data_IF_513882726929
#
_entry.id   IF_513882726929
#
_cell.length_a   1.000
_cell.length_b   1.000
_cell.length_c   1.000
_cell.angle_alpha   90.00
_cell.angle_beta   90.00
_cell.angle_gamma   90.00
#
_symmetry.space_group_name_H-M   'P 1'
#
loop_
_entity.id
_entity.type
_entity.pdbx_description
1 polymer ?
#
# COMPACT_ATOMS: atom_id res chain seq x y z
N UNK A 1 36.79 12.17 16.11
CA UNK A 1 36.39 11.05 16.92
C UNK A 1 36.73 10.52 15.86
N UNK A 2 37.20 9.05 15.94
CA UNK A 2 37.01 7.93 14.69
C UNK A 2 35.62 7.63 14.36
N UNK A 3 35.41 7.46 12.93
CA UNK A 3 33.80 6.90 12.67
C UNK A 3 33.27 5.77 13.33
N UNK A 4 34.29 4.69 14.09
CA UNK A 4 33.95 3.29 15.13
C UNK A 4 33.02 4.24 16.01
N UNK A 5 33.54 5.16 16.49
CA UNK A 5 33.21 5.49 17.75
C UNK A 5 32.29 6.54 17.66
N UNK A 6 31.81 7.42 16.64
CA UNK A 6 30.59 8.08 16.23
C UNK A 6 29.29 6.54 15.73
N UNK A 7 29.32 6.33 15.23
CA UNK A 7 29.07 4.68 14.97
C UNK A 7 28.09 4.12 16.18
N UNK A 8 29.05 3.85 16.89
CA UNK A 8 28.76 3.06 18.55
C UNK A 8 27.63 3.81 19.32
N UNK A 9 28.67 5.46 19.16
CA UNK A 9 27.43 6.64 20.09
C UNK A 9 25.88 6.65 19.42
N UNK A 10 25.82 6.36 18.17
CA UNK A 10 24.57 6.64 17.69
C UNK A 10 23.61 5.02 18.06
N UNK A 11 24.41 4.29 17.33
CA UNK A 11 23.36 3.04 18.23
C UNK A 11 22.93 2.89 19.42
N UNK A 12 24.04 3.88 20.18
CA UNK A 12 23.86 3.65 21.91
C UNK A 12 22.72 4.62 22.27
N UNK A 13 22.46 5.73 21.42
CA UNK A 13 21.32 6.39 21.19
C UNK A 13 19.81 6.51 20.89
N UNK A 14 20.08 5.63 19.80
CA UNK A 14 19.32 5.15 18.72
C UNK A 14 18.30 3.85 19.76
N UNK A 15 19.07 2.89 20.43
CA UNK A 15 19.07 2.24 21.32
C UNK A 15 18.11 2.59 22.87
N UNK A 16 18.68 3.21 23.51
CA UNK A 16 18.56 4.53 24.77
C UNK A 16 16.61 5.12 24.50
N UNK A 17 16.42 5.24 23.00
CA UNK A 17 15.14 5.71 22.66
C UNK A 17 14.56 4.65 22.90
N UNK A 18 14.98 3.48 21.90
CA UNK A 18 14.44 2.45 21.51
C UNK A 18 13.64 1.78 22.90
N UNK A 19 14.60 1.85 24.17
CA UNK A 19 14.15 0.85 25.38
C UNK A 19 12.70 1.12 26.02
N UNK A 20 12.75 2.69 25.66
CA UNK A 20 10.85 2.68 26.49
C UNK A 20 10.12 3.38 25.31
N UNK A 21 9.70 2.76 24.02
CA UNK A 21 9.30 2.49 23.00
C UNK A 21 8.40 1.27 23.01
N UNK A 22 6.59 1.60 22.68
CA UNK A 22 5.84 0.64 22.93
C UNK A 22 5.82 -0.08 21.27
N UNK A 23 6.11 -1.32 21.12
CA UNK A 23 6.33 -1.94 20.54
C UNK A 23 4.63 -1.75 19.36
N UNK A 24 4.81 -1.53 17.94
CA UNK A 24 3.56 -1.47 16.98
C UNK A 24 2.80 -0.25 17.78
N UNK A 25 3.74 0.80 18.32
CA UNK A 25 2.89 2.28 18.11
C UNK A 25 3.89 3.12 17.61
N UNK A 26 3.37 4.35 16.97
CA UNK A 26 4.13 4.91 16.62
C UNK A 26 4.64 6.29 17.54
N UNK A 27 5.91 6.78 17.93
CA UNK A 27 6.53 7.79 18.51
C UNK A 27 7.15 8.68 17.82
N UNK A 28 6.86 10.22 18.68
CA UNK A 28 7.12 11.04 18.46
C UNK A 28 8.37 11.17 19.44
N UNK A 29 9.91 11.84 18.46
CA UNK A 29 11.07 12.11 18.51
C UNK A 29 11.50 13.41 19.04
N UNK A 30 11.82 14.23 19.95
CA UNK A 30 12.75 14.98 19.70
C UNK A 30 13.70 15.08 18.72
N UNK A 31 13.97 16.24 18.02
CA UNK A 31 14.66 16.34 16.54
C UNK A 31 16.44 15.87 17.10
N UNK A 32 16.85 15.27 16.68
CA UNK A 32 18.48 14.80 16.88
C UNK A 32 18.90 15.70 16.35
N UNK A 33 18.91 17.06 16.44
CA UNK A 33 19.25 18.17 15.79
C UNK A 33 21.10 17.80 15.41
N UNK A 34 21.76 17.82 17.11
CA UNK A 34 23.15 17.57 16.75
C UNK A 34 23.61 16.52 16.50
N UNK A 35 23.16 15.49 15.76
CA UNK A 35 23.70 14.43 15.65
C UNK A 35 23.53 14.62 13.91
N UNK A 36 22.80 15.97 13.41
CA UNK A 36 22.89 16.18 11.98
C UNK A 36 23.79 16.87 11.44
N UNK A 37 23.86 17.68 12.45
CA UNK A 37 25.40 18.41 12.11
C UNK A 37 26.74 17.85 11.39
N UNK A 38 27.06 16.64 12.63
CA UNK A 38 28.15 15.87 12.07
C UNK A 38 28.01 14.81 11.39
N UNK A 39 26.78 14.40 10.69
CA UNK A 39 26.80 13.06 10.15
C UNK A 39 27.22 13.45 8.66
N UNK A 40 26.37 14.63 8.12
CA UNK A 40 26.77 15.40 7.02
C UNK A 40 28.23 15.13 5.76
N UNK A 41 29.39 14.94 6.93
CA UNK A 41 30.76 14.76 6.58
C UNK A 41 31.04 13.18 6.38
N UNK A 42 30.38 12.22 7.24
CA UNK A 42 30.38 11.35 7.46
C UNK A 42 29.35 9.85 6.48
N UNK A 43 28.04 10.72 5.89
CA UNK A 43 26.92 9.71 5.64
C UNK A 43 27.47 8.58 4.74
N UNK A 44 28.72 8.77 4.18
CA UNK A 44 29.18 7.35 3.11
C UNK A 44 29.20 6.47 3.91
N UNK A 45 29.35 6.25 5.16
CA UNK A 45 29.70 5.22 6.34
C UNK A 45 28.58 4.60 6.52
N UNK A 46 27.32 5.05 6.14
CA UNK A 46 26.27 4.45 7.07
C UNK A 46 25.83 3.28 5.61
N UNK A 47 25.20 2.12 6.01
CA UNK A 47 23.83 1.55 5.19
C UNK A 47 22.59 1.95 4.63
N UNK A 48 22.65 3.67 5.59
CA UNK A 48 21.25 3.70 5.27
C UNK A 48 20.99 5.43 5.50
N UNK A 49 20.13 6.49 4.93
CA UNK A 49 20.35 7.46 5.08
C UNK A 49 20.33 8.22 6.77
N UNK A 50 21.08 8.05 7.15
CA UNK A 50 21.33 8.47 8.92
C UNK A 50 20.61 10.15 8.54
N UNK A 51 20.92 11.24 7.70
CA UNK A 51 20.48 12.19 7.87
C UNK A 51 18.82 12.52 7.97
N UNK A 52 18.33 11.51 7.01
CA UNK A 52 16.75 11.23 6.96
C UNK A 52 16.25 10.88 8.27
N UNK A 53 17.31 10.15 8.69
CA UNK A 53 16.33 9.15 10.20
C UNK A 53 16.48 10.59 11.39
N UNK A 54 17.42 11.43 11.33
CA UNK A 54 17.84 12.40 11.88
C UNK A 54 16.55 13.59 11.90
N UNK A 55 16.19 13.75 10.96
CA UNK A 55 15.25 14.18 10.73
C UNK A 55 13.77 14.04 10.47
N UNK A 56 13.57 12.51 10.85
CA UNK A 56 12.09 12.23 10.81
C UNK A 56 11.59 12.44 12.60
N UNK A 57 10.72 12.90 12.13
CA UNK A 57 9.46 13.69 13.46
C UNK A 57 8.83 12.27 13.89
N UNK A 58 8.19 11.24 13.04
CA UNK A 58 7.90 9.96 13.99
C UNK A 58 8.51 8.40 13.37
N UNK A 59 8.38 7.61 14.45
CA UNK A 59 9.19 6.55 14.28
C UNK A 59 8.48 5.65 14.33
N UNK A 60 8.27 4.20 13.85
CA UNK A 60 7.54 3.30 14.64
C UNK A 60 8.79 1.73 14.80
N UNK A 61 8.54 1.38 15.68
CA UNK A 61 9.14 -0.03 15.75
C UNK A 61 8.47 -1.35 15.50
N UNK A 62 8.98 -1.99 14.36
CA UNK A 62 8.15 -3.42 14.21
C UNK A 62 9.15 -4.19 14.94
N UNK A 63 9.20 -4.87 15.71
CA UNK A 63 9.14 -6.13 16.57
C UNK A 63 8.59 -7.44 15.21
N UNK A 64 9.30 -8.27 14.99
CA UNK A 64 8.88 -9.29 14.98
C UNK A 64 8.72 -10.78 15.52
N UNK A 65 7.67 -11.60 15.45
CA UNK A 65 7.34 -12.43 16.27
C UNK A 65 8.64 -13.20 16.74
N UNK A 66 8.57 -13.74 18.51
CA UNK A 66 9.83 -14.59 18.53
C UNK A 66 9.60 -15.67 17.79
N UNK A 67 8.36 -16.03 17.25
CA UNK A 67 8.94 -17.53 16.22
C UNK A 67 9.93 -17.70 14.70
N UNK A 68 10.05 -16.17 14.85
CA UNK A 68 10.93 -15.80 13.62
C UNK A 68 12.00 -15.30 13.92
N UNK A 69 12.97 -16.05 13.39
CA UNK A 69 14.79 -16.40 13.87
C UNK A 69 15.05 -15.35 13.13
N UNK A 70 14.79 -14.81 12.24
CA UNK A 70 15.11 -13.22 12.30
C UNK A 70 14.84 -12.13 13.01
N UNK A 71 15.22 -11.79 14.50
CA UNK A 71 14.84 -10.88 15.19
C UNK A 71 15.24 -9.69 15.03
N UNK A 72 15.40 -9.07 13.72
CA UNK A 72 16.33 -7.71 13.83
C UNK A 72 14.85 -6.77 14.20
N UNK A 73 14.80 -6.09 15.03
CA UNK A 73 14.19 -4.78 15.30
C UNK A 73 14.28 -4.41 14.25
N UNK A 74 12.57 -3.34 13.40
CA UNK A 74 13.08 -2.53 12.43
C UNK A 74 12.39 -1.36 12.92
N UNK A 75 12.63 -0.62 12.59
CA UNK A 75 12.69 1.23 12.66
C UNK A 75 11.83 1.97 11.17
N UNK A 76 11.05 2.05 11.12
CA UNK A 76 10.30 2.77 10.02
C UNK A 76 10.06 4.00 10.68
N UNK A 77 10.38 5.21 9.39
CA UNK A 77 10.39 6.36 10.19
C UNK A 77 9.84 7.38 8.97
N UNK A 78 9.25 8.30 9.36
CA UNK A 78 8.45 9.16 8.26
C UNK A 78 9.29 11.04 8.18
N UNK A 79 8.95 11.38 7.31
CA UNK A 79 10.20 12.58 6.80
C UNK A 79 9.22 12.98 6.44
N UNK A 80 8.30 14.29 6.74
CA UNK A 80 7.88 15.47 6.24
C UNK A 80 8.35 15.78 5.12
N UNK A 81 7.60 15.92 4.11
CA UNK A 81 8.10 16.49 2.66
C UNK A 81 8.02 17.88 2.60
N UNK A 82 8.32 18.76 2.57
CA UNK A 82 8.56 20.17 2.56
C UNK A 82 7.58 20.71 0.91
N UNK A 83 6.20 21.21 0.56
CA UNK A 83 6.74 21.96 -0.95
C UNK A 83 7.57 23.32 -0.55
N UNK A 84 7.95 23.58 -1.69
CA UNK A 84 8.79 24.77 -2.12
C UNK A 84 7.50 25.76 -2.89
N UNK A 85 7.58 27.33 -2.11
CA UNK A 85 6.84 27.97 -1.87
C UNK A 85 6.86 28.60 -4.14
N UNK A 86 5.65 27.61 -4.29
CA UNK A 86 5.30 27.94 -5.78
C UNK A 86 4.00 27.10 -6.04
N UNK A 87 3.50 27.61 -7.36
CA UNK A 87 2.28 26.84 -7.59
C UNK A 87 2.81 25.35 -8.10
N UNK A 88 2.01 24.81 -7.79
CA UNK A 88 2.11 23.07 -7.94
C UNK A 88 0.00 22.63 -8.85
N UNK A 89 0.54 21.78 -9.62
CA UNK A 89 -0.65 21.11 -10.34
C UNK A 89 -0.41 20.07 -9.98
N UNK A 90 -1.41 19.34 -9.66
CA UNK A 90 -1.39 17.63 -9.15
C UNK A 90 -2.30 17.20 -9.98
N UNK A 91 -1.87 16.19 -10.69
CA UNK A 91 -3.23 15.67 -11.53
C UNK A 91 -2.78 13.96 -10.83
N UNK A 92 -4.09 12.98 -10.50
CA UNK A 92 -4.29 12.18 -9.84
C UNK A 92 -5.57 11.57 -10.23
N UNK A 93 -5.36 9.84 -10.66
CA UNK A 93 -6.75 9.24 -11.25
C UNK A 93 -7.51 8.71 -9.68
N UNK A 94 -6.63 9.14 -8.60
CA UNK A 94 -6.48 7.97 -7.29
C UNK A 94 -6.61 9.43 -6.34
N UNK A 95 -6.71 10.68 -6.27
CA UNK A 95 -6.59 11.01 -5.12
C UNK A 95 -7.78 11.12 -4.30
N UNK A 96 -8.13 11.82 -3.28
CA UNK A 96 -8.78 11.86 -2.42
C UNK A 96 -8.57 12.85 -1.74
N UNK A 97 -9.76 13.28 -1.89
CA UNK A 97 -9.85 15.18 -1.41
C UNK A 97 -9.72 15.29 -0.01
N UNK A 98 -10.11 14.59 0.88
CA UNK A 98 -9.97 14.63 2.65
C UNK A 98 -8.72 14.02 2.88
N UNK A 99 -7.73 13.46 2.08
CA UNK A 99 -6.28 12.82 2.32
C UNK A 99 -5.57 13.80 2.13
N UNK A 100 -5.60 14.62 0.61
CA UNK A 100 -5.15 15.48 0.13
C UNK A 100 -4.99 16.94 0.97
N UNK A 101 -6.33 17.22 1.51
CA UNK A 101 -6.36 18.33 1.98
C UNK A 101 -5.52 18.25 3.51
N UNK A 102 -5.32 16.84 4.13
CA UNK A 102 -4.56 16.80 5.32
C UNK A 102 -3.32 16.62 4.62
N UNK A 103 -2.76 15.81 3.54
CA UNK A 103 -1.38 15.84 3.37
C UNK A 103 -0.96 17.46 3.28
N UNK A 104 -1.56 18.44 2.70
CA UNK A 104 -1.49 19.94 2.23
C UNK A 104 -1.97 20.93 3.68
N UNK A 105 -1.88 20.76 4.54
CA UNK A 105 -2.41 21.08 6.01
C UNK A 105 -2.16 22.64 5.60
N UNK A 106 -0.76 23.02 5.42
CA UNK A 106 0.05 24.26 5.25
C UNK A 106 -0.41 25.23 3.89
N UNK A 107 -1.16 24.57 2.91
CA UNK A 107 -1.05 24.75 1.48
C UNK A 107 -2.48 25.14 1.30
N UNK A 108 -2.38 26.09 0.86
CA UNK A 108 -4.05 26.95 0.02
C UNK A 108 -4.27 25.95 -1.11
N UNK A 109 -5.35 25.13 -1.45
CA UNK A 109 -5.18 23.90 -1.53
C UNK A 109 -6.78 24.00 -2.61
N UNK A 110 -7.00 24.09 -3.71
CA UNK A 110 -8.34 24.29 -5.07
C UNK A 110 -8.16 22.45 -5.28
N UNK A 111 -9.08 21.92 -4.61
CA UNK A 111 -9.37 20.38 -5.59
C UNK A 111 -10.40 20.02 -6.21
N UNK A 112 -10.05 19.94 -7.41
CA UNK A 112 -11.32 20.07 -8.60
C UNK A 112 -10.91 18.32 -9.07
N UNK A 113 -12.67 17.38 -8.46
CA UNK A 113 -12.82 16.49 -9.03
C UNK A 113 -13.62 16.59 -10.84
N UNK A 114 -13.29 16.10 -11.02
CA UNK A 114 -13.25 15.44 -12.73
C UNK A 114 -15.05 14.50 -12.43
N UNK A 115 -15.63 14.45 -13.28
CA UNK A 115 -17.24 13.94 -13.81
C UNK A 115 -16.33 12.63 -13.91
N UNK A 116 -16.30 11.23 -13.32
CA UNK A 116 -16.19 10.00 -13.37
C UNK A 116 -16.89 9.59 -14.94
N UNK A 117 -15.80 9.23 -15.65
CA UNK A 117 -15.71 8.66 -17.13
C UNK A 117 -16.16 7.71 -17.30
N UNK A 118 -17.68 6.92 -18.24
CA UNK A 118 -17.83 5.48 -18.13
C UNK A 118 -17.27 4.64 -18.66
N UNK A 119 -16.61 3.21 -18.09
CA UNK A 119 -15.68 2.57 -19.22
C UNK A 119 -16.41 2.62 -20.49
N UNK A 120 -15.53 2.12 -21.39
CA UNK A 120 -15.58 1.50 -22.92
C UNK A 120 -15.80 0.23 -22.53
N UNK A 121 -14.98 -0.28 -22.40
CA UNK A 121 -14.40 -1.51 -22.17
C UNK A 121 -14.97 -2.19 -20.65
N UNK A 122 -14.86 -3.00 -20.23
CA UNK A 122 -15.68 -3.93 -18.77
C UNK A 122 -14.77 -4.21 -17.96
N UNK A 123 -15.52 -3.65 -16.59
CA UNK A 123 -14.22 -4.10 -15.55
C UNK A 123 -15.46 -5.36 -14.32
N UNK A 124 -14.96 -6.67 -15.02
CA UNK A 124 -15.61 -8.16 -13.94
C UNK A 124 -15.00 -8.08 -12.90
N UNK A 125 -15.71 -8.31 -11.94
CA UNK A 125 -15.27 -8.14 -10.51
C UNK A 125 -15.77 -9.59 -9.94
N UNK A 126 -14.64 -10.36 -9.38
CA UNK A 126 -14.86 -11.92 -8.89
C UNK A 126 -14.95 -11.53 -7.39
N UNK A 127 -15.27 -11.32 -5.87
CA UNK A 127 -15.38 -10.36 -4.98
C UNK A 127 -15.18 -11.76 -3.52
N UNK A 128 -15.99 -13.14 -4.14
CA UNK A 128 -16.07 -14.38 -3.16
C UNK A 128 -15.07 -14.77 -2.48
N UNK A 129 -13.80 -14.29 -3.05
CA UNK A 129 -12.10 -14.78 -1.95
C UNK A 129 -11.57 -13.40 -2.25
N UNK A 130 -10.64 -13.49 -0.68
CA UNK A 130 -10.13 -11.54 -0.40
C UNK A 130 -8.99 -11.56 -1.26
N UNK A 131 -8.51 -12.98 -1.53
CA UNK A 131 -7.08 -12.68 -2.69
C UNK A 131 -6.32 -12.11 -2.33
N UNK A 132 -5.74 -12.23 -0.69
CA UNK A 132 -4.81 -11.59 0.18
C UNK A 132 -3.39 -12.23 -0.63
N UNK A 133 -2.17 -11.92 -0.09
CA UNK A 133 -1.19 -12.50 -0.37
C UNK A 133 -1.01 -14.11 0.60
N UNK A 134 -1.87 -13.63 2.13
CA UNK A 134 -1.69 -15.47 2.66
C UNK A 134 -2.62 -16.04 1.86
N UNK A 135 -3.94 -15.68 1.78
CA UNK A 135 -5.24 -16.47 0.80
C UNK A 135 -4.31 -17.09 -0.45
N UNK A 136 -3.52 -16.82 -1.24
CA UNK A 136 -3.51 -17.11 -2.07
C UNK A 136 -1.86 -18.38 -2.16
N UNK A 137 -1.03 -17.56 -1.15
CA UNK A 137 -0.38 -18.75 -0.38
C UNK A 137 -0.69 -19.77 0.14
N UNK A 138 -2.49 -20.07 0.54
CA UNK A 138 -2.62 -20.89 1.14
C UNK A 138 -3.33 -22.04 -0.22
N UNK A 139 -3.64 -21.41 -1.04
CA UNK A 139 -4.42 -22.01 -2.28
C UNK A 139 -3.10 -21.99 -3.26
N UNK A 140 -2.33 -22.86 -3.27
CA UNK A 140 -1.17 -22.92 -4.05
C UNK A 140 -1.47 -23.55 -5.79
N UNK A 141 -0.95 -22.60 -6.84
CA UNK A 141 -1.60 -22.59 -7.76
C UNK A 141 -2.86 -22.00 -8.51
N UNK A 142 -3.43 -21.04 -7.45
CA UNK A 142 -4.84 -20.46 -8.00
C UNK A 142 -4.68 -19.73 -9.01
N UNK A 143 -3.44 -19.12 -9.14
CA UNK A 143 -3.50 -17.38 -10.21
C UNK A 143 -2.83 -18.73 -10.88
N UNK A 144 -2.06 -19.73 -11.60
CA UNK A 144 -1.77 -20.43 -12.64
C UNK A 144 -3.66 -21.35 -13.28
N UNK A 145 -4.09 -21.60 -12.09
CA UNK A 145 -5.93 -22.20 -12.47
C UNK A 145 -6.40 -21.00 -13.27
N UNK A 146 -6.28 -19.64 -12.70
CA UNK A 146 -7.23 -18.55 -13.49
C UNK A 146 -6.72 -18.58 -14.47
N UNK A 147 -5.75 -18.23 -15.06
CA UNK A 147 -4.58 -18.02 -15.86
C UNK A 147 -4.99 -19.19 -16.73
N UNK A 148 -5.39 -20.42 -16.58
CA UNK A 148 -5.66 -21.64 -17.91
C UNK A 148 -7.07 -21.34 -17.76
N UNK A 149 -7.85 -20.80 -17.04
CA UNK A 149 -9.38 -21.00 -16.92
C UNK A 149 -9.82 -19.78 -17.81
N UNK A 150 -9.15 -18.43 -18.28
CA UNK A 150 -9.25 -17.23 -18.92
C UNK A 150 -8.15 -17.46 -19.76
N UNK A 151 -7.35 -18.40 -20.20
CA UNK A 151 -6.56 -18.39 -21.67
C UNK A 151 -5.68 -17.48 -21.42
N UNK A 152 -5.13 -16.80 -20.49
CA UNK A 152 -4.35 -15.84 -20.36
C UNK A 152 -2.83 -15.74 -20.00
N UNK A 153 -2.21 -15.23 -20.93
CA UNK A 153 -0.50 -15.40 -20.64
C UNK A 153 0.11 -14.38 -19.51
N UNK A 154 1.01 -15.08 -19.12
CA UNK A 154 1.83 -14.50 -18.10
C UNK A 154 1.80 -12.87 -18.04
N UNK A 155 2.12 -12.19 -19.90
CA UNK A 155 2.43 -10.96 -19.56
C UNK A 155 1.32 -10.19 -18.66
N UNK A 156 -0.10 -10.79 -19.34
CA UNK A 156 -1.43 -9.92 -19.26
C UNK A 156 -1.84 -10.29 -17.39
N UNK A 157 -1.20 -10.59 -16.63
CA UNK A 157 -1.27 -10.77 -15.08
C UNK A 157 -0.76 -9.98 -14.19
N UNK A 158 -1.57 -9.07 -13.89
CA UNK A 158 -0.72 -8.26 -12.35
C UNK A 158 -1.48 -9.30 -11.62
N UNK A 159 -0.62 -9.12 -10.12
CA UNK A 159 -0.51 -9.88 -9.16
C UNK A 159 0.64 -9.45 -8.03
N UNK A 160 0.65 -10.30 -7.28
CA UNK A 160 1.80 -10.01 -6.23
C UNK A 160 3.09 -10.40 -6.42
N UNK A 161 4.36 -9.68 -6.73
CA UNK A 161 5.91 -9.65 -7.05
C UNK A 161 5.95 -11.11 -6.54
N UNK A 162 5.59 -11.70 -5.20
CA UNK A 162 6.36 -13.12 -4.93
C UNK A 162 5.29 -14.04 -5.64
N UNK A 163 4.91 -14.43 -6.77
CA UNK A 163 4.17 -15.20 -7.71
C UNK A 163 5.32 -15.42 -8.86
N UNK A 164 5.77 -14.03 -9.20
CA UNK A 164 7.08 -14.11 -9.98
C UNK A 164 6.25 -14.79 -11.52
N UNK A 165 4.83 -14.15 -12.12
CA UNK A 165 4.05 -14.04 -12.72
C UNK A 165 4.65 -12.59 -13.75
N UNK A 166 4.23 -12.63 -14.77
CA UNK A 166 4.33 -11.39 -15.36
C UNK A 166 5.78 -10.43 -15.39
N UNK A 167 5.52 -9.33 -15.55
CA UNK A 167 6.38 -7.80 -15.72
C UNK A 167 5.78 -7.18 -14.68
N UNK A 168 4.54 -6.93 -14.60
CA UNK A 168 3.51 -5.61 -13.60
C UNK A 168 3.02 -6.48 -12.46
N UNK A 169 3.10 -6.09 -11.36
CA UNK A 169 2.78 -6.40 -10.26
C UNK A 169 1.92 -5.11 -9.46
N UNK A 170 1.36 -5.22 -8.19
CA UNK A 170 1.18 -4.14 -7.22
C UNK A 170 2.21 -3.90 -6.29
N UNK A 171 2.65 -2.45 -6.51
CA UNK A 171 3.47 -1.31 -6.16
C UNK A 171 4.44 -1.22 -7.76
N UNK A 172 4.25 -1.66 -8.86
CA UNK A 172 5.14 -1.98 -10.25
C UNK A 172 4.59 -1.82 -10.92
N UNK A 173 3.37 -0.87 -11.00
CA UNK A 173 2.14 -0.90 -12.20
C UNK A 173 2.91 0.58 -12.78
N UNK A 174 3.28 1.43 -12.68
CA UNK A 174 3.05 2.39 -12.78
C UNK A 174 4.12 3.13 -14.34
N UNK A 175 3.57 3.94 -14.76
CA UNK A 175 4.19 4.78 -15.95
C UNK A 175 4.40 3.50 -17.47
N UNK A 176 3.82 2.35 -17.27
CA UNK A 176 3.75 1.75 -18.23
C UNK A 176 2.39 1.55 -19.41
N UNK A 177 2.45 1.41 -20.45
CA UNK A 177 1.20 1.22 -21.55
C UNK A 177 1.69 -0.44 -22.11
N UNK A 178 1.53 -0.75 -21.67
CA UNK A 178 2.08 -2.43 -22.34
C UNK A 178 1.10 -2.83 -22.20
N UNK A 179 -0.05 -2.40 -21.79
CA UNK A 179 -1.39 -3.66 -21.60
C UNK A 179 -2.60 -3.16 -22.08
N UNK A 180 -2.04 -1.60 -22.34
CA UNK A 180 -3.25 -0.87 -23.25
C UNK A 180 -3.73 -1.68 -24.55
N UNK A 181 -5.52 -1.93 -24.22
CA UNK A 181 -6.24 -2.17 -24.80
C UNK A 181 -6.07 -3.75 -24.97
N UNK A 182 -5.99 -4.54 -24.07
CA UNK A 182 -5.48 -5.66 -24.31
C UNK A 182 -6.68 -6.47 -22.80
N UNK A 183 -7.05 -7.77 -23.15
CA UNK A 183 -8.17 -8.27 -21.95
C UNK A 183 -7.07 -8.51 -20.65
N UNK A 184 -6.91 -8.28 -19.43
CA UNK A 184 -5.77 -8.50 -18.23
C UNK A 184 -6.26 -8.94 -17.39
N UNK A 185 -5.80 -9.89 -16.96
CA UNK A 185 -6.50 -10.56 -15.42
C UNK A 185 -5.44 -9.67 -13.99
N UNK A 186 -6.28 -9.41 -13.15
CA UNK A 186 -5.70 -8.61 -11.96
C UNK A 186 -6.08 -9.86 -10.70
N UNK A 187 -5.24 -10.20 -10.02
CA UNK A 187 -5.68 -11.08 -9.21
C UNK A 187 -4.72 -10.74 -7.89
N UNK A 188 -5.52 -10.17 -6.93
CA UNK A 188 -5.15 -9.38 -5.84
C UNK A 188 -6.05 -8.37 -4.68
N UNK A 189 -6.16 -8.66 -3.30
CA UNK A 189 -6.10 -7.41 -2.69
C UNK A 189 -5.15 -6.88 -2.51
N UNK A 190 -4.48 -6.09 -2.31
CA UNK A 190 -3.35 -5.27 -1.72
C UNK A 190 -2.96 -4.90 -0.57
N UNK A 191 -3.41 -6.01 0.42
CA UNK A 191 -3.13 -5.14 2.03
C UNK A 191 -1.70 -4.73 2.35
N UNK A 192 -1.58 -3.96 3.00
CA UNK A 192 -0.11 -3.64 3.71
C UNK A 192 0.02 -4.06 4.96
N UNK A 193 1.27 -3.77 5.37
CA UNK A 193 0.95 -4.10 7.26
C UNK A 193 0.68 -3.34 7.79
N UNK A 194 -0.52 -4.08 9.28
CA UNK A 194 -1.53 -2.80 9.63
C UNK A 194 -0.62 -1.52 10.59
N UNK A 195 0.45 -1.48 10.72
CA UNK A 195 1.27 -0.20 11.38
C UNK A 195 1.78 0.91 9.73
N UNK A 196 1.65 0.21 8.53
CA UNK A 196 1.60 1.02 7.17
C UNK A 196 0.28 2.28 7.29
N UNK A 197 -0.58 1.28 7.71
CA UNK A 197 -1.91 2.61 7.25
C UNK A 197 -1.56 3.51 9.13
N UNK A 198 -1.06 3.14 9.99
CA UNK A 198 -1.17 3.58 10.77
C UNK A 198 -0.04 4.48 10.63
N UNK A 199 0.69 5.11 10.31
CA UNK A 199 2.13 5.32 10.01
C UNK A 199 1.91 6.73 8.95
N UNK A 200 0.95 6.35 7.88
CA UNK A 200 0.24 7.40 6.92
C UNK A 200 -0.79 7.93 7.77
N UNK A 201 -1.93 7.53 8.66
CA UNK A 201 -2.73 8.43 9.15
C UNK A 201 -2.03 9.30 10.21
N UNK A 202 -0.69 9.31 10.97
CA UNK A 202 0.07 9.95 11.50
C UNK A 202 0.50 10.79 10.89
N UNK A 203 1.19 10.72 9.53
CA UNK A 203 2.21 11.39 8.17
C UNK A 203 0.90 12.53 8.01
N UNK A 204 -0.61 12.45 8.34
CA UNK A 204 -1.30 13.29 8.09
C UNK A 204 -2.03 13.71 9.01
N UNK A 205 -1.59 14.06 9.87
CA UNK A 205 -2.08 14.67 11.52
C UNK A 205 -3.68 13.75 12.14
N UNK A 206 -4.14 12.91 11.07
CA UNK A 206 -5.58 12.16 11.99
C UNK A 206 -5.19 11.37 13.26
N UNK A 207 -6.43 11.77 14.03
CA UNK A 207 -6.05 11.03 15.45
C UNK A 207 -7.15 9.80 15.51
N UNK A 208 -6.56 8.90 15.86
CA UNK A 208 -7.16 7.35 15.82
C UNK A 208 -6.35 6.56 17.01
N UNK A 209 -7.41 5.12 17.22
CA UNK A 209 -6.75 4.40 18.77
C UNK A 209 -5.44 3.94 17.70
N UNK A 210 -3.82 4.26 18.83
CA UNK A 210 -3.41 3.09 17.93
C UNK A 210 -3.07 1.85 18.70
N UNK A 211 -3.35 1.60 19.78
CA UNK A 211 -3.60 -0.31 20.12
C UNK A 211 -4.72 -0.65 19.11
N UNK A 212 -5.46 -0.49 18.44
CA UNK A 212 -6.24 -0.80 17.44
C UNK A 212 -5.68 -1.81 16.75
N UNK A 213 -6.34 -3.13 16.19
CA UNK A 213 -5.64 -3.58 15.56
C UNK A 213 -7.11 -4.36 14.12
N UNK A 214 -6.70 -4.31 13.33
CA UNK A 214 -7.36 -4.78 12.25
C UNK A 214 -8.31 -6.39 12.55
N UNK A 215 -9.63 -6.18 12.23
CA UNK A 215 -10.41 -7.51 12.71
C UNK A 215 -11.54 -7.77 11.42
N UNK A 216 -12.17 -8.53 11.34
CA UNK A 216 -12.97 -8.98 10.33
C UNK A 216 -14.29 -8.16 10.71
N UNK A 217 -14.86 -7.47 9.87
CA UNK A 217 -15.58 -6.32 10.12
C UNK A 217 -17.10 -6.33 8.82
N UNK A 218 -18.26 -6.24 9.02
CA UNK A 218 -19.18 -5.55 7.93
C UNK A 218 -18.99 -4.65 7.71
N UNK A 219 -18.49 -3.91 6.48
CA UNK A 219 -18.20 -2.68 6.11
C UNK A 219 -19.36 -2.60 4.74
N UNK A 220 -19.12 -1.39 4.62
CA UNK A 220 -19.84 -0.54 3.34
C UNK A 220 -18.95 0.46 2.50
N UNK A 221 -19.06 0.15 1.24
CA UNK A 221 -17.90 0.87 0.22
C UNK A 221 -18.33 0.38 -1.29
N UNK A 222 -18.55 1.79 -1.66
CA UNK A 222 -18.89 1.74 -3.37
C UNK A 222 -20.48 1.32 -3.81
N UNK A 223 -21.54 1.59 -2.36
CA UNK A 223 -22.39 0.96 -2.33
C UNK A 223 -22.39 -0.61 -2.44
N UNK A 224 -21.89 -1.47 -1.62
CA UNK A 224 -21.49 -2.86 -1.77
C UNK A 224 -21.03 -2.97 -0.29
N UNK A 225 -21.63 -4.03 0.18
CA UNK A 225 -21.86 -4.37 1.93
C UNK A 225 -20.92 -5.74 1.50
N UNK A 226 -19.66 -5.65 2.35
CA UNK A 226 -19.27 -6.81 2.67
C UNK A 226 -18.55 -7.10 3.71
N UNK A 227 -17.81 -8.17 4.16
CA UNK A 227 -16.90 -8.47 5.27
C UNK A 227 -15.51 -8.12 4.68
N UNK A 228 -14.99 -7.39 5.55
CA UNK A 228 -13.40 -7.22 5.22
C UNK A 228 -12.31 -7.17 6.37
N UNK A 229 -11.47 -7.25 6.01
CA UNK A 229 -10.46 -7.21 7.82
C UNK A 229 -9.92 -6.02 7.57
N UNK A 230 -10.38 -5.18 8.71
CA UNK A 230 -10.58 -3.40 8.72
C UNK A 230 -10.09 -3.09 10.05
N UNK A 231 -10.24 -2.09 10.17
CA UNK A 231 -10.13 -0.98 11.70
C UNK A 231 -11.37 -0.94 11.92
N UNK A 232 -11.97 -0.55 13.70
CA UNK A 232 -13.09 -0.06 13.59
C UNK A 232 -13.10 1.37 13.67
N UNK A 233 -11.89 1.68 13.54
CA UNK A 233 -11.77 3.00 13.78
C UNK A 233 -11.58 3.73 12.42
N UNK A 234 -12.92 4.81 12.01
CA UNK A 234 -13.12 4.97 10.50
C UNK A 234 -12.10 6.18 10.57
N UNK A 235 -10.91 6.58 10.42
CA UNK A 235 -9.96 7.47 10.34
C UNK A 235 -9.05 5.91 9.51
N UNK A 236 -8.23 5.55 10.01
CA UNK A 236 -7.50 4.15 9.93
C UNK A 236 -8.41 3.42 8.95
N UNK A 237 -9.75 3.05 8.77
CA UNK A 237 -10.31 2.20 7.92
C UNK A 237 -10.03 3.36 6.64
N UNK A 238 -10.60 4.55 6.34
CA UNK A 238 -10.38 5.47 5.29
C UNK A 238 -8.90 5.46 4.78
N UNK A 239 -7.44 4.97 5.40
CA UNK A 239 -6.83 5.61 4.83
C UNK A 239 -6.48 4.02 4.06
N UNK A 240 -6.76 2.81 5.16
CA UNK A 240 -6.07 1.08 4.72
C UNK A 240 -7.55 1.08 3.30
N UNK A 241 -8.49 1.88 3.03
CA UNK A 241 -9.36 1.65 1.69
C UNK A 241 -9.13 2.33 0.71
N UNK A 242 -8.39 4.07 0.96
CA UNK A 242 -7.89 4.73 -0.42
C UNK A 242 -6.73 4.32 -0.48
N UNK A 243 -5.74 3.06 0.20
CA UNK A 243 -4.64 3.03 -0.09
C UNK A 243 -4.76 1.70 -1.25
N UNK A 244 -5.62 0.59 -0.67
CA UNK A 244 -6.38 -0.45 -1.57
C UNK A 244 -6.92 0.14 -2.67
N UNK A 245 -7.50 0.61 -3.06
CA UNK A 245 -8.59 1.10 -3.78
C UNK A 245 -7.68 1.77 -4.72
N UNK A 246 -6.58 2.61 -4.49
CA UNK A 246 -6.01 3.79 -5.25
C UNK A 246 -4.62 2.17 -6.18
N UNK A 247 -4.45 0.96 -5.40
CA UNK A 247 -3.26 0.32 -5.94
C UNK A 247 -4.59 -1.00 -7.09
N UNK A 248 -5.60 -0.80 -6.31
CA UNK A 248 -6.38 -1.89 -7.30
C UNK A 248 -6.70 -1.03 -8.77
N UNK A 249 -6.97 0.30 -9.01
CA UNK A 249 -7.33 1.32 -9.47
C UNK A 249 -6.32 1.55 -10.63
N UNK A 250 -5.12 1.57 -10.22
CA UNK A 250 -3.83 1.36 -10.94
C UNK A 250 -3.76 0.54 -11.42
N UNK A 251 -3.72 -0.52 -10.93
CA UNK A 251 -3.67 -1.97 -11.99
C UNK A 251 -4.59 -2.32 -13.26
N UNK A 252 -6.02 -2.29 -12.86
CA UNK A 252 -6.89 -2.19 -13.79
C UNK A 252 -6.71 -1.29 -14.84
N UNK A 253 -6.38 -0.18 -14.63
CA UNK A 253 -5.94 1.07 -15.53
C UNK A 253 -5.11 1.02 -16.30
N UNK A 254 -4.25 -0.59 -16.31
CA UNK A 254 -3.33 -0.31 -17.63
C UNK A 254 -3.93 -0.99 -18.82
N UNK A 255 -5.19 -1.73 -18.66
CA UNK A 255 -5.75 -1.63 -19.64
C UNK A 255 -6.85 -0.73 -20.32
N UNK A 256 -6.26 0.59 -19.57
CA UNK A 256 -6.96 1.76 -20.41
C UNK A 256 -9.05 1.76 -20.93
N UNK A 257 -9.13 0.67 -19.87
CA UNK A 257 -11.10 0.79 -20.20
C UNK A 257 -11.64 1.71 -20.55
N UNK A 258 -11.11 3.15 -20.30
CA UNK A 258 -11.81 4.11 -21.02
C UNK A 258 -11.66 4.44 -22.32
N UNK A 259 -10.66 3.85 -23.01
CA UNK A 259 -10.63 4.27 -24.57
C UNK A 259 -10.69 3.29 -24.78
N UNK A 260 -10.69 1.95 -24.89
CA UNK A 260 -10.19 0.46 -25.26
C UNK A 260 -11.30 -0.12 -24.64
N UNK A 261 -12.13 -0.94 -25.80
CA UNK A 261 -13.14 -2.24 -25.61
C UNK A 261 -12.62 -3.49 -25.12
N UNK A 262 -11.76 -3.23 -24.18
CA UNK A 262 -11.46 -4.56 -23.44
C UNK A 262 -11.65 -5.09 -22.19
N UNK A 263 -11.55 -6.01 -21.59
CA UNK A 263 -12.23 -6.27 -20.67
C UNK A 263 -11.03 -7.55 -19.55
N UNK A 264 -10.79 -5.87 -17.86
CA UNK A 264 -10.19 -6.61 -17.05
C UNK A 264 -11.47 -7.61 -16.12
N UNK A 265 -10.44 -8.60 -15.57
CA UNK A 265 -11.08 -9.80 -14.77
C UNK A 265 -10.48 -9.53 -13.43
N UNK A 266 -10.82 -8.76 -12.60
CA UNK A 266 -10.72 -8.36 -11.35
C UNK A 266 -11.02 -9.61 -10.01
N UNK A 267 -9.77 -10.48 -9.78
CA UNK A 267 -10.29 -10.92 -8.39
C UNK A 267 -9.63 -10.28 -7.33
N UNK A 268 -10.65 -10.13 -6.58
CA UNK A 268 -10.57 -9.05 -5.08
C UNK A 268 -11.56 -8.84 -5.03
N UNK A 269 -11.69 -9.30 -2.92
CA UNK A 269 -13.30 -8.74 -2.36
C UNK A 269 -13.29 -7.13 -1.90
N UNK A 270 -12.44 -6.65 -1.78
CA UNK A 270 -12.68 -4.96 -2.07
C UNK A 270 -13.42 -4.42 -3.35
N UNK A 271 -14.68 -4.38 -3.35
CA UNK A 271 -15.06 -3.62 -4.03
C UNK A 271 -14.87 -1.97 -4.85
N UNK A 272 -14.56 -2.17 -6.13
CA UNK A 272 -14.31 -1.04 -7.43
C UNK A 272 -15.17 -0.44 -7.69
N UNK A 273 -15.67 0.89 -8.01
CA UNK A 273 -16.42 1.89 -8.86
C UNK A 273 -16.32 1.25 -9.99
N UNK A 274 -17.42 1.49 -11.33
CA UNK A 274 -17.89 0.72 -12.26
C UNK A 274 -17.76 -0.61 -12.57
N UNK A 275 -17.38 -1.70 -11.43
CA UNK A 275 -17.54 -3.26 -11.77
C UNK A 275 -19.00 -3.83 -11.44
N UNK A 276 -18.51 -4.73 -12.49
CA UNK A 276 -19.86 -5.50 -12.42
C UNK A 276 -19.39 -6.69 -11.84
N UNK A 277 -19.98 -7.00 -10.74
CA UNK A 277 -19.56 -8.37 -9.73
C UNK A 277 -20.31 -9.36 -10.34
N UNK A 278 -19.84 -10.44 -10.30
CA UNK A 278 -19.83 -11.76 -10.72
C UNK A 278 -19.44 -12.66 -9.64
N UNK A 279 -20.87 -12.76 -9.19
CA UNK A 279 -21.24 -14.12 -8.14
C UNK A 279 -21.13 -15.53 -8.94
N UNK A 280 -20.90 -16.49 -8.27
CA UNK A 280 -20.68 -17.72 -8.67
C UNK A 280 -19.73 -18.32 -9.55
N UNK A 281 -18.65 -17.70 -9.16
CA UNK A 281 -17.77 -18.36 -10.02
C UNK A 281 -16.95 -19.62 -9.53
N UNK A 282 -17.09 -20.58 -10.68
CA UNK A 282 -16.82 -21.56 -10.06
C UNK A 282 -15.01 -21.94 -10.01
N UNK A 283 -14.61 -21.53 -8.76
CA UNK A 283 -13.21 -21.81 -8.42
C UNK A 283 -12.77 -23.38 -8.59
N UNK A 284 -13.45 -24.36 -8.94
CA UNK A 284 -13.24 -25.60 -8.62
C UNK A 284 -13.28 -26.33 -10.24
N UNK A 285 -13.57 -25.81 -11.10
CA UNK A 285 -13.25 -26.13 -12.69
C UNK A 285 -12.21 -25.91 -12.98
N UNK A 286 -11.03 -25.07 -12.03
CA UNK A 286 -9.63 -24.76 -12.54
C UNK A 286 -8.76 -26.18 -11.79
N UNK A 287 -9.68 -27.12 -11.37
CA UNK A 287 -8.59 -28.26 -10.54
C UNK A 287 -8.09 -29.59 -12.02
N UNK A 288 -6.68 -29.46 -12.14
CA UNK A 288 -5.84 -30.28 -12.85
C UNK A 288 -6.67 -31.71 -13.44
N UNK A 289 -7.06 -31.45 -14.56
CA UNK A 289 -7.05 -32.94 -15.65
C UNK A 289 -5.71 -33.35 -15.61
N UNK A 290 -4.97 -34.32 -15.00
CA UNK A 290 -3.51 -34.62 -14.81
C UNK A 290 -3.28 -35.04 -16.69
#
# INVERSE_FOLDING_TARGET
MSSKTHDKYLRHKIKELLQHAKVNTCIELDRLEYIVDKSNKEAELFQFDISQFCMAEKYYIRRTSEEDKISEDTVVFIRPDTFKSMKYILVSATADETICEQFLDDVDMDYHQCKQAKYKGKLLQYPERSMSRSSIANDKGVVQRLMYHFDMEESHVITFMNQNIGQLHFGNTEGSNSLEGDDILVIGTPYHAPFLYKLVAHSIGLDFDEDEEMTMQMVEHNGYRFSFNTFADENLRAVQFWMIESELEQAIGRARLLRHDCTVHLFSNFPLKQSEMVTEFDYTCCQDTH
#
